data_IF_268624179382
#
_entry.id   IF_268624179382
#
_cell.length_a   1.000
_cell.length_b   1.000
_cell.length_c   1.000
_cell.angle_alpha   90.00
_cell.angle_beta   90.00
_cell.angle_gamma   90.00
#
_symmetry.space_group_name_H-M   'P 1'
#
loop_
_entity.id
_entity.type
_entity.pdbx_description
1 polymer ?
#
# COMPACT_ATOMS: atom_id res chain seq x y z
N UNK A 1 -5.54 19.86 14.23
CA UNK A 1 -5.40 20.48 13.12
C UNK A 1 -6.28 19.82 12.19
N UNK A 2 -7.31 20.51 11.87
CA UNK A 2 -8.23 19.07 11.17
C UNK A 2 -7.93 19.73 9.72
N UNK A 3 -7.11 17.71 9.22
CA UNK A 3 -6.94 17.38 8.60
C UNK A 3 -8.13 17.67 7.06
N UNK A 4 -8.45 18.16 6.53
CA UNK A 4 -9.40 18.48 5.79
C UNK A 4 -8.96 19.08 3.81
N UNK A 5 -7.85 19.14 3.64
CA UNK A 5 -7.79 19.21 2.27
C UNK A 5 -6.74 17.95 2.11
N UNK A 6 -7.55 16.98 0.41
CA UNK A 6 -7.27 16.48 0.36
C UNK A 6 -8.25 14.59 0.22
N UNK A 7 -9.29 15.05 -0.01
CA UNK A 7 -10.22 14.51 -0.78
C UNK A 7 -10.28 14.09 -2.58
N UNK A 8 -9.59 12.67 -1.97
CA UNK A 8 -9.56 12.12 -3.89
C UNK A 8 -11.04 12.35 -4.22
N UNK A 9 -11.62 12.87 -5.67
CA UNK A 9 -12.82 13.52 -5.89
C UNK A 9 -13.60 11.92 -5.85
N UNK A 10 -14.93 11.95 -5.07
CA UNK A 10 -15.68 10.89 -4.76
C UNK A 10 -15.22 9.38 -5.19
N UNK A 11 -13.98 9.05 -5.09
CA UNK A 11 -13.16 7.61 -5.40
C UNK A 11 -11.91 7.60 -6.20
N UNK A 12 -11.03 6.84 -6.74
CA UNK A 12 -10.32 6.74 -7.14
C UNK A 12 -10.32 5.89 -8.32
N UNK A 13 -10.52 6.52 -9.56
CA UNK A 13 -10.39 5.56 -10.85
C UNK A 13 -10.07 4.00 -10.73
N UNK A 14 -10.72 2.85 -11.41
CA UNK A 14 -10.02 1.69 -11.18
C UNK A 14 -9.73 0.94 -9.93
N UNK A 15 -10.02 1.66 -8.89
CA UNK A 15 -10.33 0.74 -7.55
C UNK A 15 -11.80 0.93 -6.60
N UNK A 16 -12.59 0.84 -8.19
CA UNK A 16 -14.04 0.01 -7.50
C UNK A 16 -14.46 -1.16 -6.73
N UNK A 17 -13.34 -2.42 -6.60
CA UNK A 17 -13.64 -3.70 -6.34
C UNK A 17 -14.22 -3.72 -4.69
N UNK A 18 -13.27 -2.31 -3.83
CA UNK A 18 -13.55 -1.93 -2.46
C UNK A 18 -13.95 -0.90 -2.33
N UNK A 19 -14.37 -0.72 -0.51
CA UNK A 19 -14.71 0.25 -0.22
C UNK A 19 -13.23 1.06 0.51
N UNK A 20 -13.01 1.78 -0.20
CA UNK A 20 -11.72 2.98 0.28
C UNK A 20 -11.95 3.96 1.73
N UNK A 21 -11.55 3.00 2.51
CA UNK A 21 -11.05 2.89 4.07
C UNK A 21 -9.64 4.18 4.44
N UNK A 22 -9.88 5.55 5.17
CA UNK A 22 -8.81 6.29 5.07
C UNK A 22 -8.62 5.81 6.22
N UNK A 23 -7.67 4.75 7.03
CA UNK A 23 -7.39 4.68 8.20
C UNK A 23 -5.84 4.94 8.72
N UNK A 24 -5.66 6.29 8.73
CA UNK A 24 -4.47 7.13 9.30
C UNK A 24 -3.74 6.76 10.47
N UNK A 25 -4.70 6.04 11.20
CA UNK A 25 -3.91 5.58 12.85
C UNK A 25 -3.13 4.44 12.30
N UNK A 26 -2.99 3.60 11.04
CA UNK A 26 -2.32 2.44 10.85
C UNK A 26 -1.07 2.87 10.70
N UNK A 27 -0.77 4.34 10.19
CA UNK A 27 0.45 4.82 10.14
C UNK A 27 1.42 5.11 11.15
N UNK A 28 0.40 5.19 12.56
CA UNK A 28 1.01 5.39 13.61
C UNK A 28 1.07 3.62 14.28
N UNK A 29 1.43 2.51 14.08
CA UNK A 29 0.98 1.18 13.99
C UNK A 29 3.01 1.06 13.72
N UNK A 30 3.56 0.49 14.89
CA UNK A 30 5.18 0.02 13.85
C UNK A 30 5.17 -1.34 13.25
N UNK A 31 3.79 -2.06 14.09
CA UNK A 31 4.20 -3.36 13.03
C UNK A 31 3.04 -3.12 11.22
N UNK A 32 2.61 -1.88 11.05
CA UNK A 32 2.50 -1.56 9.61
C UNK A 32 3.44 -1.48 8.82
N UNK A 33 5.12 -0.73 9.23
CA UNK A 33 5.68 -0.64 8.19
C UNK A 33 6.57 -1.80 8.28
N UNK A 34 7.01 -2.46 9.49
CA UNK A 34 7.21 -4.23 9.49
C UNK A 34 6.87 -4.80 8.38
N UNK A 35 4.98 -4.73 8.07
CA UNK A 35 4.92 -5.36 7.59
C UNK A 35 4.77 -4.64 6.06
N UNK A 36 4.54 -3.49 5.67
CA UNK A 36 4.81 -3.04 4.38
C UNK A 36 6.50 -3.27 3.88
N UNK A 37 7.30 -3.23 5.00
CA UNK A 37 8.62 -3.62 4.34
C UNK A 37 8.61 -4.57 4.06
N UNK A 38 8.18 -6.09 4.72
CA UNK A 38 8.59 -7.08 3.88
C UNK A 38 8.49 -7.61 2.99
N UNK A 39 7.21 -6.45 2.37
CA UNK A 39 7.00 -7.42 0.84
C UNK A 39 8.16 -6.87 -0.24
N UNK A 40 8.95 -5.99 0.31
CA UNK A 40 10.75 -5.67 -0.44
C UNK A 40 11.72 -6.64 0.38
N UNK A 41 11.34 -7.75 0.83
CA UNK A 41 12.66 -8.64 1.50
C UNK A 41 12.12 -9.91 0.92
N UNK A 42 12.48 -10.12 -0.32
CA UNK A 42 11.46 -11.49 -0.98
C UNK A 42 12.21 -12.84 -0.43
N UNK A 43 13.36 -12.85 0.96
CA UNK A 43 13.97 -13.70 1.57
C UNK A 43 13.31 -14.17 2.59
N UNK A 44 12.87 -14.99 3.08
CA UNK A 44 12.61 -15.80 4.37
C UNK A 44 13.73 -15.16 5.63
N UNK A 45 14.88 -15.36 5.13
CA UNK A 45 16.38 -15.20 6.36
C UNK A 45 16.73 -13.75 6.53
N UNK A 46 16.34 -12.83 5.56
CA UNK A 46 16.17 -11.80 5.14
C UNK A 46 15.08 -10.74 6.03
N UNK A 47 14.13 -11.43 6.17
CA UNK A 47 12.96 -10.94 6.85
C UNK A 47 13.39 -11.35 7.88
N UNK A 48 13.42 -12.39 8.96
CA UNK A 48 14.09 -12.58 9.79
C UNK A 48 14.98 -12.05 10.44
N UNK A 49 16.06 -11.45 9.89
CA UNK A 49 17.27 -10.89 10.30
C UNK A 49 16.66 -9.18 10.08
N UNK A 50 15.88 -8.93 9.47
CA UNK A 50 15.05 -7.56 9.20
C UNK A 50 14.50 -7.12 10.85
N UNK A 51 13.56 -8.18 10.92
CA UNK A 51 12.25 -8.18 12.24
C UNK A 51 12.32 -8.75 13.44
N UNK A 52 13.78 -9.58 13.25
CA UNK A 52 13.91 -10.23 14.41
C UNK A 52 12.62 -11.28 15.04
N UNK A 53 12.69 -10.67 16.71
CA UNK A 53 11.34 -11.02 17.45
C UNK A 53 9.96 -10.71 16.82
N UNK A 54 9.73 -10.12 16.17
CA UNK A 54 8.62 -9.27 15.94
C UNK A 54 7.89 -9.47 14.48
N UNK A 55 8.95 -10.56 13.93
CA UNK A 55 8.73 -11.10 12.45
C UNK A 55 7.04 -11.95 11.88
N UNK A 56 7.07 -12.90 13.34
CA UNK A 56 5.52 -13.31 13.65
C UNK A 56 4.55 -12.56 13.61
N UNK A 57 4.52 -11.00 14.32
CA UNK A 57 3.67 -10.35 14.80
C UNK A 57 3.59 -9.55 13.92
N UNK A 58 4.83 -9.21 13.02
CA UNK A 58 4.50 -8.28 11.32
C UNK A 58 3.45 -9.02 10.54
N UNK A 59 4.10 -10.70 10.27
CA UNK A 59 2.98 -11.34 9.68
C UNK A 59 1.39 -12.01 9.66
N UNK A 60 1.51 -11.33 11.00
CA UNK A 60 0.46 -11.49 11.83
C UNK A 60 -0.38 -9.99 11.67
N UNK A 61 0.13 -8.99 11.55
CA UNK A 61 -0.68 -7.78 11.24
C UNK A 61 -1.01 -7.56 9.73
N UNK A 62 0.42 -8.02 8.68
CA UNK A 62 0.29 -8.20 7.18
C UNK A 62 -0.99 -9.01 6.47
N UNK A 63 -1.33 -10.42 7.12
CA UNK A 63 -2.29 -11.31 6.79
C UNK A 63 -4.05 -10.45 7.22
N UNK A 64 -4.20 -9.64 8.63
CA UNK A 64 -4.91 -8.93 9.09
C UNK A 64 -5.21 -8.12 7.98
N UNK A 65 -4.36 -7.07 7.95
CA UNK A 65 -4.14 -5.82 6.76
C UNK A 65 -5.06 -6.93 5.56
N UNK A 66 -4.51 -7.65 4.66
CA UNK A 66 -5.23 -8.24 3.70
C UNK A 66 -6.36 -8.92 3.68
N UNK A 67 -6.63 -9.68 4.59
CA UNK A 67 -7.72 -10.07 4.97
C UNK A 67 -9.44 -9.09 5.35
N UNK A 68 -8.88 -7.67 5.14
CA UNK A 68 -9.64 -6.52 5.71
C UNK A 68 -10.81 -6.50 4.41
N UNK A 69 -12.02 -6.05 4.50
CA UNK A 69 -13.14 -6.06 3.40
C UNK A 69 -12.95 -4.32 2.51
N UNK A 70 -12.32 -3.50 3.39
CA UNK A 70 -12.28 -2.25 3.40
C UNK A 70 -10.83 -2.32 3.00
N UNK A 71 -10.36 -0.91 1.79
CA UNK A 71 -9.13 -1.26 0.66
C UNK A 71 -8.27 0.44 1.97
N UNK A 72 -7.44 0.03 3.02
CA UNK A 72 -6.79 0.82 3.26
C UNK A 72 -6.37 2.25 2.51
N UNK A 73 -6.23 3.54 3.01
CA UNK A 73 -6.05 4.28 1.59
C UNK A 73 -5.34 5.41 2.52
N UNK A 74 -4.26 5.82 2.11
CA UNK A 74 -3.19 7.08 2.65
C UNK A 74 -2.82 8.07 1.77
N UNK A 75 -3.20 9.49 2.13
CA UNK A 75 -3.30 10.74 1.11
C UNK A 75 -2.02 11.24 1.99
N UNK A 76 -0.46 11.46 1.38
CA UNK A 76 0.59 12.47 1.50
C UNK A 76 0.51 12.99 0.56
N UNK A 77 0.77 15.05 1.23
CA UNK A 77 0.91 15.63 0.32
C UNK A 77 2.36 15.46 -0.52
N UNK A 78 2.37 16.46 -1.56
CA UNK A 78 3.78 15.92 -2.17
C UNK A 78 3.64 17.67 -2.88
N UNK A 79 4.99 18.19 -3.19
CA UNK A 79 5.13 19.22 -4.03
C UNK A 79 4.56 19.02 -5.53
N UNK A 80 4.13 17.73 -6.06
CA UNK A 80 3.63 17.43 -7.26
C UNK A 80 1.99 17.48 -7.33
N UNK A 81 1.32 17.66 -5.88
CA UNK A 81 0.18 17.09 -5.55
C UNK A 81 -0.41 16.17 -4.54
N UNK A 82 -0.33 15.57 -4.36
CA UNK A 82 -1.06 14.29 -3.37
C UNK A 82 -0.90 12.80 -3.90
N UNK A 83 -0.34 12.13 -3.11
CA UNK A 83 0.18 10.77 -3.59
C UNK A 83 -0.92 9.90 -2.75
N UNK A 84 -1.21 8.99 -3.60
CA UNK A 84 -2.39 8.31 -2.97
C UNK A 84 -1.72 6.60 -2.64
N UNK A 85 -2.04 5.91 -1.64
CA UNK A 85 -0.98 4.76 -1.21
C UNK A 85 -2.32 3.68 -1.18
N UNK A 86 -2.96 3.01 -1.82
CA UNK A 86 -3.98 2.30 -1.50
C UNK A 86 -3.52 0.60 -1.67
N UNK A 87 -4.27 0.07 -0.47
CA UNK A 87 -3.81 -1.30 0.03
C UNK A 87 -4.84 -2.15 -1.05
N UNK A 88 -4.93 -2.58 -2.11
CA UNK A 88 -5.91 -3.75 -2.88
C UNK A 88 -5.81 -4.95 -1.62
N UNK A 89 -7.26 -5.38 -1.50
CA UNK A 89 -7.33 -6.53 -0.67
C UNK A 89 -8.06 -8.09 -1.41
N UNK A 90 -8.30 -7.67 -2.83
CA UNK A 90 -9.13 -8.22 -3.26
C UNK A 90 -8.38 -9.78 -3.48
N UNK A 91 -9.31 -10.97 -3.15
CA UNK A 91 -8.93 -12.19 -3.62
C UNK A 91 -8.42 -12.31 -4.89
N UNK A 92 -6.83 -12.30 -5.18
CA UNK A 92 -6.80 -12.91 -6.32
C UNK A 92 -6.19 -11.40 -6.99
N UNK A 93 -6.04 -10.22 -6.17
CA UNK A 93 -5.55 -8.84 -6.77
C UNK A 93 -4.96 -8.43 -5.52
N UNK A 94 -4.15 -8.89 -4.31
CA UNK A 94 -3.48 -8.31 -3.47
C UNK A 94 -2.61 -7.72 -3.89
N UNK A 95 -2.31 -6.31 -3.25
CA UNK A 95 -1.09 -5.35 -3.83
C UNK A 95 -1.37 -3.88 -2.98
N UNK A 96 -0.12 -3.22 -3.48
CA UNK A 96 -0.34 -1.73 -3.39
C UNK A 96 -0.30 -0.81 -4.26
N UNK A 97 -0.93 -0.08 -4.24
CA UNK A 97 -0.75 1.22 -5.67
C UNK A 97 -0.86 2.19 -5.31
N UNK A 98 0.67 3.09 -6.02
CA UNK A 98 1.10 4.45 -5.61
C UNK A 98 0.41 5.45 -6.92
N UNK A 99 -0.45 6.45 -6.57
CA UNK A 99 -1.27 7.17 -7.35
C UNK A 99 -0.75 8.72 -7.39
N UNK A 100 -0.24 9.32 -7.90
CA UNK A 100 -0.10 10.07 -8.24
C UNK A 100 -1.18 11.48 -8.51
N UNK A 101 -1.91 12.30 -7.97
CA UNK A 101 -3.04 13.40 -8.67
C UNK A 101 -2.58 14.63 -8.52
N UNK A 102 -2.38 15.42 -9.16
CA UNK A 102 -2.33 16.94 -8.98
C UNK A 102 -4.11 17.46 -9.12
N UNK A 103 -4.91 18.74 -8.47
CA UNK A 103 -5.65 19.33 -8.38
C UNK A 103 -6.16 19.76 -10.12
N UNK A 104 -5.33 19.85 -10.44
CA UNK A 104 -5.25 20.69 -12.09
C UNK A 104 -5.35 19.25 -12.99
N UNK A 105 -5.28 17.82 -12.24
CA UNK A 105 -5.27 16.95 -13.44
C UNK A 105 -6.70 16.47 -13.38
N UNK A 106 -7.09 15.74 -14.71
CA UNK A 106 -8.41 14.89 -14.76
C UNK A 106 -8.29 13.51 -14.35
N UNK A 107 -7.16 13.00 -14.23
CA UNK A 107 -7.06 11.49 -13.59
C UNK A 107 -6.13 11.64 -12.81
N UNK A 108 -5.83 10.32 -11.99
CA UNK A 108 -5.17 10.11 -11.58
C UNK A 108 -3.71 8.84 -12.05
N UNK A 109 -2.58 9.78 -12.08
CA UNK A 109 -1.39 8.46 -12.31
C UNK A 109 -0.79 7.81 -11.52
N UNK A 110 -0.58 6.20 -12.04
CA UNK A 110 -0.45 5.32 -11.29
C UNK A 110 1.07 5.31 -11.96
N UNK A 111 2.01 5.54 -10.63
CA UNK A 111 3.37 5.55 -10.93
C UNK A 111 4.41 4.28 -10.83
N UNK A 112 3.69 3.23 -9.55
CA UNK A 112 3.66 1.72 -9.47
C UNK A 112 2.69 1.00 -8.80
N UNK A 113 2.78 -0.32 -8.60
CA UNK A 113 1.82 -1.14 -8.02
C UNK A 113 2.84 -2.38 -7.33
N UNK A 114 2.74 -2.66 -6.04
CA UNK A 114 3.24 -3.94 -5.21
C UNK A 114 2.35 -4.87 -5.22
N UNK A 115 2.87 -6.12 -6.45
CA UNK A 115 1.65 -7.10 -6.10
C UNK A 115 2.81 -7.73 -5.07
N UNK A 116 1.70 -8.55 -4.19
CA UNK A 116 2.13 -9.58 -3.11
C UNK A 116 2.47 -10.91 -4.28
N UNK A 117 3.83 -11.31 -4.92
CA UNK A 117 3.65 -12.27 -5.51
C UNK A 117 3.84 -13.92 -4.44
N UNK A 118 3.11 -14.52 -4.87
CA UNK A 118 3.65 -15.72 -4.29
C UNK A 118 4.45 -16.36 -4.23
N UNK A 119 5.49 -16.77 -3.18
CA UNK A 119 6.78 -16.92 -3.13
C UNK A 119 7.18 -17.37 -4.18
N UNK A 120 7.59 -17.00 -5.18
CA UNK A 120 8.34 -17.64 -6.50
C UNK A 120 9.48 -16.86 -6.81
N UNK A 121 10.75 -17.70 -6.00
CA UNK A 121 12.12 -17.75 -6.28
C UNK A 121 12.48 -16.43 -7.41
N UNK A 122 13.25 -15.50 -6.76
CA UNK A 122 14.20 -14.20 -7.30
C UNK A 122 13.92 -12.92 -7.38
N UNK A 123 14.42 -12.52 -6.42
CA UNK A 123 15.11 -11.07 -6.50
C UNK A 123 14.48 -9.81 -7.26
N UNK A 124 13.49 -9.31 -6.84
CA UNK A 124 13.14 -8.09 -6.70
C UNK A 124 11.80 -7.42 -5.69
N UNK A 125 11.95 -6.48 -4.92
CA UNK A 125 10.41 -6.22 -4.36
C UNK A 125 9.49 -5.75 -5.77
N UNK A 126 8.04 -6.50 -5.48
CA UNK A 126 7.11 -6.71 -6.24
C UNK A 126 6.82 -5.01 -7.62
N UNK A 127 7.08 -4.20 -6.94
CA UNK A 127 6.98 -3.10 -7.46
C UNK A 127 7.64 -2.70 -9.11
N UNK A 128 6.23 -3.34 -9.71
CA UNK A 128 5.94 -2.62 -10.86
C UNK A 128 6.16 -0.99 -11.03
N UNK A 129 6.85 -0.45 -11.98
CA UNK A 129 7.11 0.69 -12.33
C UNK A 129 5.55 1.26 -13.44
N UNK A 130 5.08 1.95 -13.17
CA UNK A 130 3.85 2.35 -14.88
C UNK A 130 4.97 2.54 -15.57
N UNK A 131 5.06 2.47 -16.75
CA UNK A 131 5.83 3.09 -18.27
C UNK A 131 5.18 4.05 -18.70
N UNK A 132 5.80 5.50 -19.09
CA UNK A 132 5.71 6.95 -19.05
C UNK A 132 4.92 6.60 -20.55
#
# INVERSE_FOLDING_TARGET
MTNSAGLPPNGIPGHEGGPLARLPELLDEPLFWLAHLASCAPDEEVQELLLDADYDAAEDFHRRLIERPDWPTFTIPSTLGHLYIVYRNLVGDIGTDYLLHHPAWTHFHLLATDDVQPAVTGADCGVRWASR
#
